data_IF_556205357510
#
_entry.id   IF_556205357510
#
_cell.length_a   1.000
_cell.length_b   1.000
_cell.length_c   1.000
_cell.angle_alpha   90.00
_cell.angle_beta   90.00
_cell.angle_gamma   90.00
#
_symmetry.space_group_name_H-M   'P 1'
#
loop_
_entity.id
_entity.type
_entity.pdbx_description
1 polymer ?
#
# COMPACT_ATOMS: atom_id res chain seq x y z
N UNK A 1 3.30 -1.70 -10.10
CA UNK A 1 2.08 -1.01 -9.84
C UNK A 1 1.96 0.06 -8.65
N UNK A 2 2.21 0.96 -8.66
CA UNK A 2 2.12 2.17 -7.78
C UNK A 2 1.25 2.86 -8.33
N UNK A 3 0.51 3.73 -6.49
CA UNK A 3 -0.22 4.79 -6.60
C UNK A 3 0.03 6.07 -5.48
N UNK A 4 -0.08 6.90 -5.39
CA UNK A 4 0.07 8.34 -4.16
C UNK A 4 -1.30 9.11 -4.12
N UNK A 5 -1.40 9.29 -2.67
CA UNK A 5 -2.37 10.02 -2.62
C UNK A 5 -1.40 11.43 -1.91
N UNK A 6 -1.01 13.04 -2.63
CA UNK A 6 -0.92 13.87 -2.07
C UNK A 6 -2.08 15.06 -1.32
N UNK A 7 -1.19 15.53 -0.01
CA UNK A 7 -1.90 16.40 0.56
C UNK A 7 -2.49 17.58 -0.10
N UNK A 8 -2.28 17.88 -1.28
CA UNK A 8 -2.56 18.27 -2.28
C UNK A 8 -4.15 18.03 -2.73
N UNK A 9 -4.17 16.77 -2.62
CA UNK A 9 -5.73 15.99 -3.43
C UNK A 9 -4.72 15.15 -4.38
N UNK A 10 -4.01 15.33 -5.33
CA UNK A 10 -3.30 14.80 -6.25
C UNK A 10 -3.01 13.36 -6.01
N UNK A 11 -3.56 12.72 -7.00
CA UNK A 11 -3.52 11.19 -7.15
C UNK A 11 -2.45 10.93 -8.17
N UNK A 12 -1.67 10.17 -7.98
CA UNK A 12 -0.72 9.96 -9.20
C UNK A 12 -0.77 8.43 -9.40
N UNK A 13 -0.94 8.25 -10.00
CA UNK A 13 -1.21 6.45 -10.99
C UNK A 13 0.30 5.92 -11.62
N UNK A 14 1.03 4.90 -11.70
CA UNK A 14 1.63 4.41 -12.88
C UNK A 14 1.84 2.78 -12.53
N UNK A 15 2.11 2.31 -13.81
CA UNK A 15 1.57 1.43 -13.98
C UNK A 15 2.84 0.02 -15.31
N UNK A 16 3.63 0.19 -14.94
CA UNK A 16 4.40 -0.57 -15.97
C UNK A 16 4.23 -2.29 -16.16
N UNK A 17 3.60 -2.83 -16.66
CA UNK A 17 3.31 -4.04 -16.95
C UNK A 17 4.06 -4.67 -18.37
N UNK A 18 4.90 -5.68 -18.28
CA UNK A 18 5.46 -6.14 -19.63
C UNK A 18 4.75 -7.12 -20.13
N UNK A 19 3.23 -7.06 -20.00
CA UNK A 19 2.78 -8.05 -20.46
C UNK A 19 2.13 -7.65 -21.82
N UNK A 20 2.28 -8.27 -23.15
CA UNK A 20 2.50 -7.86 -24.40
C UNK A 20 2.93 -6.64 -24.75
N UNK A 21 4.44 -6.86 -24.47
CA UNK A 21 4.92 -4.85 -24.78
C UNK A 21 4.26 -4.07 -24.69
N UNK A 22 3.52 -3.72 -23.56
CA UNK A 22 2.65 -3.19 -23.02
C UNK A 22 3.51 -1.33 -23.03
N UNK A 23 3.04 -0.41 -22.62
CA UNK A 23 3.78 0.93 -22.43
C UNK A 23 3.40 1.35 -21.11
N UNK A 24 4.41 2.26 -20.35
CA UNK A 24 4.08 2.26 -19.45
C UNK A 24 2.94 3.19 -18.97
N UNK A 25 2.13 2.77 -17.94
CA UNK A 25 1.18 3.79 -17.38
C UNK A 25 1.02 4.64 -16.74
N UNK A 26 0.69 6.27 -17.24
CA UNK A 26 0.80 6.88 -15.76
C UNK A 26 -0.16 8.24 -15.95
N UNK A 27 -1.02 8.02 -14.81
CA UNK A 27 -2.15 9.14 -15.08
C UNK A 27 -1.98 9.83 -13.17
N UNK A 28 -2.54 11.30 -14.02
CA UNK A 28 -2.98 11.93 -12.92
C UNK A 28 -3.88 12.65 -12.63
N UNK A 29 -4.78 13.08 -11.60
CA UNK A 29 -5.79 13.41 -10.77
C UNK A 29 -6.36 13.98 -9.64
N UNK A 30 -6.88 15.44 -9.56
CA UNK A 30 -7.43 15.91 -8.73
C UNK A 30 -8.19 15.50 -8.01
N UNK A 31 -8.39 14.84 -6.90
CA UNK A 31 -9.29 14.06 -6.21
C UNK A 31 -10.34 15.17 -5.26
N UNK A 32 -11.36 15.15 -5.00
CA UNK A 32 -12.30 15.98 -4.00
C UNK A 32 -11.98 15.72 -2.74
N UNK A 33 -12.05 16.70 -1.83
CA UNK A 33 -11.48 16.71 -0.77
C UNK A 33 -12.45 15.27 0.12
N UNK A 34 -13.57 14.96 -0.23
CA UNK A 34 -14.64 14.04 0.39
C UNK A 34 -13.44 12.60 0.26
N UNK A 35 -12.84 12.36 -0.76
CA UNK A 35 -12.17 11.35 -1.35
C UNK A 35 -10.90 10.67 -0.36
N UNK A 36 -10.16 12.37 0.35
CA UNK A 36 -9.34 12.36 0.70
C UNK A 36 -9.87 11.83 2.31
N UNK A 37 -10.90 12.53 2.64
CA UNK A 37 -11.64 12.26 4.16
C UNK A 37 -12.02 10.87 3.70
N UNK A 38 -12.01 10.13 3.49
CA UNK A 38 -12.54 8.54 3.15
C UNK A 38 -11.27 7.70 3.11
N UNK A 39 -10.45 8.06 2.28
CA UNK A 39 -9.21 7.10 2.80
C UNK A 39 -8.67 8.00 3.95
N UNK A 40 -8.43 8.77 4.74
CA UNK A 40 -8.18 8.85 6.01
C UNK A 40 -8.61 7.85 6.72
N UNK A 41 -10.31 7.96 7.19
CA UNK A 41 -11.77 7.54 7.71
C UNK A 41 -10.57 5.47 7.33
N UNK A 42 -10.77 5.10 6.18
CA UNK A 42 -10.66 3.93 6.17
C UNK A 42 -9.18 3.43 7.09
N UNK A 43 -8.11 4.23 6.80
CA UNK A 43 -7.13 4.29 7.42
C UNK A 43 -6.73 3.86 8.79
N UNK A 44 -7.91 4.62 9.19
CA UNK A 44 -8.38 4.83 10.57
C UNK A 44 -8.95 3.66 11.60
N UNK A 45 -10.42 3.07 10.42
CA UNK A 45 -10.69 2.48 10.99
C UNK A 45 -10.10 0.76 11.08
N UNK A 46 -8.71 0.92 9.84
CA UNK A 46 -8.60 -0.54 9.31
C UNK A 46 -7.42 -0.66 10.52
N UNK A 47 -7.09 0.26 11.52
CA UNK A 47 -5.88 0.21 12.62
C UNK A 47 -5.02 -0.03 12.32
N UNK A 48 -4.23 -0.24 11.03
CA UNK A 48 -3.14 -0.35 10.63
C UNK A 48 -1.67 0.47 11.21
N UNK A 49 -1.73 2.00 11.39
CA UNK A 49 -1.13 2.49 12.16
C UNK A 49 -0.54 1.61 13.46
N UNK A 50 -1.31 0.94 13.57
CA UNK A 50 -0.81 0.12 15.29
C UNK A 50 -0.24 -1.33 14.56
N UNK A 51 0.47 -1.61 13.73
CA UNK A 51 1.25 -2.88 13.02
C UNK A 51 2.02 -2.60 13.09
N UNK A 52 3.47 -3.15 12.67
CA UNK A 52 4.65 -3.83 13.02
C UNK A 52 4.81 -4.68 11.66
N UNK A 53 5.95 -4.07 10.55
CA UNK A 53 6.19 -5.30 9.27
C UNK A 53 7.64 -6.03 9.72
N UNK A 54 8.23 -6.04 11.20
CA UNK A 54 9.36 -6.37 11.56
C UNK A 54 8.93 -8.17 11.62
N UNK A 55 7.90 -8.75 11.66
CA UNK A 55 7.45 -10.68 11.86
C UNK A 55 7.21 -10.31 10.64
N UNK A 56 7.30 -9.45 9.37
CA UNK A 56 6.43 -10.04 8.00
C UNK A 56 7.88 -10.62 7.16
N UNK A 57 7.11 -11.29 5.87
CA UNK A 57 8.34 -11.72 5.13
C UNK A 57 9.07 -11.23 4.83
N UNK A 58 10.84 -10.63 4.59
CA UNK A 58 10.83 -9.76 3.82
C UNK A 58 10.86 -10.05 2.36
N UNK A 59 10.96 -8.83 1.22
CA UNK A 59 11.10 -8.81 0.06
C UNK A 59 11.97 -9.82 -0.72
N UNK A 60 11.52 -10.73 -2.02
CA UNK A 60 12.33 -11.95 -2.12
C UNK A 60 12.49 -11.78 -3.71
N UNK A 61 12.37 -12.77 -4.53
CA UNK A 61 12.72 -13.05 -6.01
C UNK A 61 11.31 -12.96 -6.83
N UNK A 62 9.47 -13.23 -6.11
CA UNK A 62 8.85 -12.96 -6.36
C UNK A 62 7.59 -11.90 -6.48
N UNK A 63 8.20 -10.73 -5.22
CA UNK A 63 8.24 -9.82 -5.57
C UNK A 63 8.64 -8.64 -4.11
N UNK A 64 7.86 -7.59 -4.41
CA UNK A 64 7.91 -6.05 -3.23
C UNK A 64 6.75 -6.00 -3.09
N UNK A 65 6.20 -5.48 -1.70
CA UNK A 65 5.01 -4.65 -1.32
C UNK A 65 5.78 -3.24 -0.42
N UNK A 66 5.26 -2.36 -1.01
CA UNK A 66 5.36 -1.11 0.33
C UNK A 66 3.69 -0.66 -0.14
N UNK A 67 3.92 0.20 1.46
CA UNK A 67 2.62 1.38 1.92
C UNK A 67 3.49 2.20 3.01
N UNK A 68 3.41 3.66 2.65
CA UNK A 68 3.73 4.18 3.60
C UNK A 68 2.80 5.28 3.47
N UNK A 69 2.60 5.64 5.01
CA UNK A 69 0.96 6.26 5.73
C UNK A 69 1.88 7.94 6.44
N UNK A 70 1.36 8.76 6.21
CA UNK A 70 1.72 10.01 6.84
C UNK A 70 -0.05 10.97 7.31
N UNK A 71 -0.35 10.75 8.63
CA UNK A 71 -1.29 10.91 8.97
C UNK A 71 -1.12 11.66 10.46
N UNK A 72 -1.54 13.16 10.44
CA UNK A 72 -1.33 14.10 11.04
C UNK A 72 0.52 13.97 11.65
N UNK A 73 0.90 13.57 12.83
CA UNK A 73 2.12 13.62 12.96
C UNK A 73 2.62 11.92 13.38
N UNK A 74 2.28 10.92 13.03
CA UNK A 74 1.91 9.79 12.86
C UNK A 74 2.79 9.76 11.15
N UNK A 75 3.63 8.57 11.38
CA UNK A 75 4.59 8.07 10.44
C UNK A 75 4.30 6.46 10.02
N UNK A 76 4.38 5.90 9.35
CA UNK A 76 5.01 4.34 9.32
C UNK A 76 4.67 3.97 7.64
N UNK A 77 5.80 3.22 8.06
CA UNK A 77 6.63 2.48 6.44
C UNK A 77 6.52 1.08 6.58
N UNK A 78 6.40 0.17 5.90
CA UNK A 78 5.94 -1.09 5.57
C UNK A 78 6.75 -1.66 4.61
N UNK A 79 7.84 -2.53 4.29
CA UNK A 79 8.01 -3.30 3.25
C UNK A 79 7.82 -4.88 3.29
N UNK A 80 7.01 -5.62 2.62
CA UNK A 80 6.71 -7.19 2.83
C UNK A 80 7.26 -7.93 1.61
N UNK A 81 7.31 -9.25 1.44
CA UNK A 81 7.01 -9.85 -0.30
C UNK A 81 6.06 -9.77 -0.60
N UNK A 82 5.85 -10.45 -1.93
CA UNK A 82 4.38 -10.43 -2.30
C UNK A 82 3.58 -11.32 -1.99
N UNK A 83 2.52 -11.31 -0.99
CA UNK A 83 1.32 -11.42 -0.78
C UNK A 83 0.28 -12.17 -2.38
N UNK A 84 0.29 -13.53 -2.04
CA UNK A 84 -0.75 -14.36 -3.38
C UNK A 84 -1.74 -14.53 -2.59
N UNK A 85 -2.05 -15.06 -0.93
CA UNK A 85 -3.37 -15.24 -0.78
C UNK A 85 -3.41 -15.38 0.70
N UNK A 86 -4.56 -15.42 1.34
CA UNK A 86 -4.75 -15.80 2.55
C UNK A 86 -3.85 -17.18 3.55
N UNK A 87 -3.73 -17.80 2.69
CA UNK A 87 -2.60 -18.99 2.58
C UNK A 87 -1.77 -18.52 3.01
N UNK A 88 -0.99 -17.46 2.47
CA UNK A 88 0.52 -16.97 2.31
C UNK A 88 0.39 -16.05 4.13
N UNK A 89 -0.41 -15.52 4.47
CA UNK A 89 -0.72 -14.59 5.33
C UNK A 89 -0.99 -15.76 6.49
N UNK A 90 -1.95 -16.61 6.80
CA UNK A 90 -2.20 -17.64 7.96
C UNK A 90 -1.09 -18.27 8.29
N UNK A 91 0.41 -18.54 7.28
CA UNK A 91 1.47 -18.63 7.46
C UNK A 91 2.69 -18.29 8.24
N UNK A 92 2.56 -17.00 7.74
CA UNK A 92 3.36 -15.99 8.31
C UNK A 92 3.15 -15.96 9.73
N UNK A 93 4.34 -15.02 10.51
CA UNK A 93 4.64 -15.21 11.73
C UNK A 93 3.88 -13.89 12.60
N UNK A 94 3.15 -13.44 11.64
CA UNK A 94 1.94 -12.36 11.99
C UNK A 94 0.75 -12.17 11.39
N UNK A 95 -0.19 -13.57 11.48
CA UNK A 95 -1.10 -13.49 10.51
C UNK A 95 -2.51 -12.55 10.50
N UNK A 96 -2.20 -12.10 12.19
CA UNK A 96 -3.35 -10.61 12.50
C UNK A 96 -2.64 -9.60 12.08
N UNK A 97 -1.30 -9.25 11.81
CA UNK A 97 -1.13 -7.97 11.25
C UNK A 97 -1.24 -7.53 10.11
N UNK A 98 -0.49 -8.93 9.08
CA UNK A 98 -0.70 -8.96 7.69
C UNK A 98 -2.34 -9.31 7.36
N UNK A 99 -3.24 -9.25 7.89
CA UNK A 99 -4.38 -9.70 7.24
C UNK A 99 -5.38 -8.40 6.85
#
# INVERSE_FOLDING_TARGET
LEFEFRPDGKLRYANNSNYKNDTMIRKEAFVHQSVMEELKRIIIDSEIMQEDDLPWPPPDRVGRQELEIVIGDEHISFTTSKTGSLVDVNRSKDPEGLR
#
